data_IF_110461739364
#
_entry.id   IF_110461739364
#
_cell.length_a   1.000
_cell.length_b   1.000
_cell.length_c   1.000
_cell.angle_alpha   90.00
_cell.angle_beta   90.00
_cell.angle_gamma   90.00
#
_symmetry.space_group_name_H-M   'P 1'
#
loop_
_entity.id
_entity.type
_entity.pdbx_description
1 polymer ?
#
# COMPACT_ATOMS: atom_id res chain seq x y z
N UNK A 1 0.56 19.42 26.73
CA UNK A 1 0.59 17.70 27.02
C UNK A 1 -0.82 17.22 26.68
N UNK A 2 -0.80 17.07 25.40
CA UNK A 2 -2.09 16.15 25.12
C UNK A 2 -2.05 14.74 26.16
N UNK A 3 -2.90 14.49 26.97
CA UNK A 3 -2.49 12.93 27.36
C UNK A 3 -3.04 11.91 26.40
N UNK A 4 -2.46 10.91 25.83
CA UNK A 4 -2.79 9.63 25.41
C UNK A 4 -4.25 8.88 25.47
N UNK A 5 -5.27 9.28 24.42
CA UNK A 5 -6.21 8.42 24.94
C UNK A 5 -6.24 7.18 24.69
N UNK A 6 -6.96 6.60 26.43
CA UNK A 6 -7.03 5.12 26.06
C UNK A 6 -7.22 4.67 25.45
N UNK A 7 -7.08 3.52 24.47
CA UNK A 7 -6.94 2.54 23.18
C UNK A 7 -8.25 1.94 23.99
N UNK A 8 -9.36 1.24 23.02
CA UNK A 8 -10.67 0.55 23.40
C UNK A 8 -10.43 -1.10 23.06
N UNK A 9 -10.81 -1.98 23.66
CA UNK A 9 -10.57 -2.94 23.82
C UNK A 9 -10.43 -3.64 21.80
N UNK A 10 -11.95 -3.35 21.52
CA UNK A 10 -12.84 -3.22 20.20
C UNK A 10 -11.49 -2.27 19.13
N UNK A 11 -10.83 -1.29 19.44
CA UNK A 11 -9.65 -1.15 18.87
C UNK A 11 -8.55 -1.81 18.69
N UNK A 12 -8.36 -2.40 19.63
CA UNK A 12 -7.16 -2.95 19.97
C UNK A 12 -7.13 -4.63 19.28
N UNK A 13 -8.49 -5.12 18.91
CA UNK A 13 -8.51 -6.52 18.42
C UNK A 13 -8.48 -6.08 16.90
N UNK A 14 -9.62 -4.45 16.45
CA UNK A 14 -9.10 -4.34 15.23
C UNK A 14 -7.54 -3.65 14.75
N UNK A 15 -6.76 -3.25 15.32
CA UNK A 15 -5.19 -3.65 15.15
C UNK A 15 -4.56 -4.90 14.95
N UNK A 16 -4.82 -6.18 16.39
CA UNK A 16 -4.09 -6.78 16.22
C UNK A 16 -4.37 -7.48 14.64
N UNK A 17 -5.81 -7.46 14.58
CA UNK A 17 -6.20 -8.12 13.23
C UNK A 17 -5.48 -7.40 12.02
N UNK A 18 -5.42 -6.75 12.17
CA UNK A 18 -4.67 -5.71 10.96
C UNK A 18 -2.96 -6.09 10.69
N UNK A 19 -2.51 -6.07 12.17
CA UNK A 19 -0.89 -6.56 12.57
C UNK A 19 -0.93 -8.31 11.80
N UNK A 20 -1.91 -8.80 12.33
CA UNK A 20 -1.54 -10.35 11.89
C UNK A 20 -2.23 -10.56 10.30
N UNK A 21 -2.99 -9.61 9.74
CA UNK A 21 -3.30 -10.03 8.46
C UNK A 21 -2.61 -10.18 7.97
N UNK A 22 -2.88 -11.49 6.93
CA UNK A 22 -1.60 -11.55 5.54
C UNK A 22 -1.99 -11.55 4.17
N UNK A 23 -2.69 -10.22 4.27
CA UNK A 23 -3.25 -9.77 3.21
C UNK A 23 -1.52 -9.48 3.08
N UNK A 24 -1.48 -9.27 1.69
CA UNK A 24 0.26 -9.27 1.04
C UNK A 24 -0.04 -9.50 -0.68
N UNK A 25 -0.61 -7.88 -1.12
CA UNK A 25 -0.90 -8.30 -2.46
C UNK A 25 0.75 -8.22 -2.77
N UNK A 26 0.61 -9.25 -3.93
CA UNK A 26 2.35 -9.62 -4.64
C UNK A 26 2.69 -8.57 -5.61
N UNK A 27 3.71 -8.37 -5.60
CA UNK A 27 4.34 -7.53 -6.69
C UNK A 27 3.86 -7.70 -8.72
N UNK A 28 4.05 -8.91 -8.35
CA UNK A 28 3.20 -9.60 -9.88
C UNK A 28 1.99 -9.37 -10.00
N UNK A 29 1.26 -9.47 -9.17
CA UNK A 29 -0.45 -9.90 -8.76
C UNK A 29 -0.98 -8.17 -9.21
N UNK A 30 -0.31 -7.20 -8.54
CA UNK A 30 -0.68 -6.20 -8.59
C UNK A 30 -0.13 -5.17 -10.53
N UNK A 31 0.59 -5.49 -10.76
CA UNK A 31 1.62 -5.30 -12.01
C UNK A 31 0.54 -5.88 -13.11
N UNK A 32 0.26 -7.05 -12.69
CA UNK A 32 -0.63 -7.93 -13.95
C UNK A 32 -1.97 -6.90 -13.54
N UNK A 33 -3.08 -6.55 -12.62
CA UNK A 33 -3.94 -6.36 -12.11
C UNK A 33 -4.12 -4.73 -13.25
N UNK A 34 -3.10 -3.78 -12.44
CA UNK A 34 -3.58 -2.36 -13.78
C UNK A 34 -2.78 -2.35 -14.82
N UNK A 35 -1.84 -3.19 -14.78
CA UNK A 35 -1.03 -2.93 -16.39
C UNK A 35 -0.36 -1.64 -16.31
N UNK A 36 0.38 -1.05 -14.94
CA UNK A 36 1.36 -0.20 -14.64
C UNK A 36 2.75 -0.24 -15.19
N UNK A 37 3.15 0.80 -15.44
CA UNK A 37 4.79 0.54 -16.09
C UNK A 37 5.93 0.31 -14.62
N UNK A 38 7.09 -0.15 -15.07
CA UNK A 38 7.89 -0.16 -14.43
C UNK A 38 8.57 1.38 -13.56
N UNK A 39 8.48 2.44 -14.43
CA UNK A 39 8.64 3.68 -14.22
C UNK A 39 7.71 4.25 -12.84
N UNK A 40 6.41 3.65 -12.91
CA UNK A 40 5.19 4.33 -11.68
C UNK A 40 5.49 3.40 -10.70
N UNK A 41 6.00 2.15 -10.85
CA UNK A 41 6.22 1.23 -9.82
C UNK A 41 7.51 1.92 -9.18
N UNK A 42 9.03 2.34 -9.78
CA UNK A 42 9.89 3.14 -9.39
C UNK A 42 9.15 4.52 -8.51
N UNK A 43 8.29 5.43 -8.93
CA UNK A 43 7.75 6.54 -8.30
C UNK A 43 6.86 6.21 -6.88
N UNK A 44 6.31 4.59 -7.25
CA UNK A 44 5.17 4.52 -5.63
C UNK A 44 6.52 3.94 -4.77
N UNK A 45 7.99 3.56 -5.45
CA UNK A 45 8.86 3.01 -4.07
C UNK A 45 9.60 4.06 -3.68
N UNK A 46 9.67 4.91 -4.67
CA UNK A 46 11.00 6.25 -4.51
C UNK A 46 12.05 5.25 -4.67
N UNK A 47 12.17 4.53 -5.85
CA UNK A 47 13.60 4.06 -6.06
C UNK A 47 13.89 4.03 -7.43
N UNK A 48 14.84 3.69 -8.18
CA UNK A 48 15.68 3.97 -9.61
C UNK A 48 14.74 2.66 -10.36
N UNK A 49 14.22 2.94 -11.53
CA UNK A 49 13.47 1.89 -12.57
C UNK A 49 14.47 0.77 -12.14
N UNK A 50 15.87 0.86 -12.55
CA UNK A 50 16.57 -0.16 -12.27
C UNK A 50 16.87 -1.52 -11.12
N UNK A 51 16.57 -0.55 -10.02
CA UNK A 51 16.31 -1.35 -9.21
C UNK A 51 14.66 -2.07 -8.96
N UNK A 52 13.72 -2.11 -9.67
CA UNK A 52 12.44 -2.53 -9.90
C UNK A 52 12.56 -3.59 -11.12
N UNK A 53 13.87 -3.34 -12.00
CA UNK A 53 14.28 -4.49 -12.87
C UNK A 53 14.45 -5.46 -12.16
N UNK A 54 15.39 -5.14 -11.69
CA UNK A 54 16.10 -6.30 -10.28
C UNK A 54 15.13 -7.11 -9.76
N UNK A 55 14.16 -6.60 -9.03
CA UNK A 55 12.99 -6.88 -8.36
C UNK A 55 12.41 -8.03 -9.48
N UNK A 56 11.84 -7.61 -10.61
CA UNK A 56 11.14 -8.54 -11.30
C UNK A 56 12.08 -9.82 -11.50
N UNK A 57 13.32 -9.40 -12.47
CA UNK A 57 14.22 -10.64 -12.45
C UNK A 57 14.26 -11.18 -11.77
N UNK A 58 14.68 -11.14 -10.49
CA UNK A 58 14.61 -11.82 -9.09
C UNK A 58 13.38 -13.08 -8.59
N UNK A 59 12.15 -12.46 -9.15
CA UNK A 59 11.04 -12.71 -8.08
C UNK A 59 11.21 -12.47 -7.37
N UNK A 60 11.07 -10.94 -6.94
CA UNK A 60 11.10 -9.73 -5.45
C UNK A 60 9.44 -9.91 -5.08
N UNK A 61 8.88 -10.53 -4.25
CA UNK A 61 7.43 -10.44 -3.94
C UNK A 61 7.19 -11.62 -3.62
N UNK A 62 8.36 -13.12 -3.89
CA UNK A 62 8.24 -14.16 -3.83
C UNK A 62 8.69 -14.93 -2.35
N UNK A 63 9.67 -14.41 -1.99
CA UNK A 63 10.43 -14.05 -0.96
C UNK A 63 10.33 -12.76 -0.05
N UNK A 64 9.05 -13.13 0.97
CA UNK A 64 9.12 -12.03 1.74
C UNK A 64 9.47 -10.45 1.62
N UNK A 65 8.79 -10.64 0.64
CA UNK A 65 9.03 -8.89 0.08
C UNK A 65 8.82 -8.23 1.55
N UNK A 66 9.42 -7.04 2.13
CA UNK A 66 9.88 -6.28 3.35
C UNK A 66 7.95 -5.90 3.36
N UNK A 67 7.57 -6.06 4.56
CA UNK A 67 6.03 -5.79 4.76
C UNK A 67 5.73 -4.55 4.46
N UNK A 68 6.73 -3.41 4.88
CA UNK A 68 6.52 -2.37 4.49
C UNK A 68 6.07 -1.92 2.47
N UNK A 69 6.98 -2.62 1.90
CA UNK A 69 6.45 -2.80 0.69
C UNK A 69 4.95 -3.65 0.03
N UNK A 70 4.70 -4.41 0.89
CA UNK A 70 3.68 -4.99 0.46
C UNK A 70 2.78 -3.99 0.75
N UNK A 71 2.52 -3.52 1.88
CA UNK A 71 2.08 -1.73 2.51
C UNK A 71 1.17 -1.00 1.32
N UNK A 72 2.53 -0.45 0.81
CA UNK A 72 2.76 0.39 -0.20
C UNK A 72 1.63 -0.21 -1.37
N UNK A 73 1.88 -1.56 -1.53
CA UNK A 73 0.89 -2.08 -2.60
C UNK A 73 -0.65 -1.94 -2.45
N UNK A 74 -0.64 -2.68 -1.63
CA UNK A 74 -1.94 -2.84 -0.76
C UNK A 74 -2.74 -1.28 -0.80
N UNK A 75 -2.23 0.19 -0.43
CA UNK A 75 -2.50 1.08 -0.41
C UNK A 75 -2.79 1.67 -1.81
N UNK A 76 -1.71 1.31 -2.46
CA UNK A 76 -2.09 1.89 -3.89
C UNK A 76 -3.11 1.10 -4.78
N UNK A 77 -3.38 -0.62 -4.39
CA UNK A 77 -4.58 -1.49 -4.86
C UNK A 77 -5.89 -0.62 -4.50
N UNK A 78 -5.78 -0.34 -3.30
CA UNK A 78 -6.96 -0.05 -2.60
C UNK A 78 -7.94 1.28 -3.34
N UNK A 79 -6.44 2.57 -3.20
CA UNK A 79 -6.61 3.45 -3.89
C UNK A 79 -7.27 3.37 -5.18
N UNK A 80 -6.73 3.07 -6.36
CA UNK A 80 -6.69 2.26 -7.64
C UNK A 80 -8.11 1.05 -7.82
N UNK A 81 -8.55 0.85 -6.87
CA UNK A 81 -9.71 -0.06 -6.87
C UNK A 81 -11.27 0.44 -6.80
N UNK A 82 -10.94 1.48 -5.47
CA UNK A 82 -12.76 2.47 -5.32
C UNK A 82 -11.80 3.85 -4.71
N UNK A 83 -11.19 4.68 -5.27
CA UNK A 83 -11.16 5.86 -4.66
C UNK A 83 -11.93 6.67 -4.86
N UNK A 84 -13.16 6.72 -5.47
CA UNK A 84 -14.39 7.49 -4.84
C UNK A 84 -15.08 6.94 -4.01
N UNK A 85 -15.22 5.49 -3.80
CA UNK A 85 -16.08 5.34 -2.75
C UNK A 85 -14.96 5.41 -1.49
N UNK A 86 -14.43 5.92 -1.39
CA UNK A 86 -13.15 6.37 -0.09
C UNK A 86 -14.14 7.71 0.43
N UNK A 87 -13.77 7.93 1.82
CA UNK A 87 -14.35 9.73 2.55
C UNK A 87 -13.59 9.97 2.28
N UNK A 88 -13.67 11.05 2.26
CA UNK A 88 -13.31 12.59 1.39
C UNK A 88 -12.08 13.00 2.81
N UNK A 89 -12.14 12.74 3.93
CA UNK A 89 -10.91 13.01 4.55
C UNK A 89 -9.75 11.90 4.52
N UNK A 90 -10.00 10.28 4.33
CA UNK A 90 -9.20 9.51 3.56
C UNK A 90 -8.29 9.92 2.16
N UNK A 91 -9.47 10.42 1.23
CA UNK A 91 -9.23 11.00 -0.12
C UNK A 91 -8.11 12.22 0.19
N UNK A 92 -8.36 13.26 1.37
CA UNK A 92 -7.55 14.81 1.38
C UNK A 92 -6.26 14.12 1.94
N UNK A 93 -6.16 13.05 2.62
CA UNK A 93 -4.79 12.18 3.45
C UNK A 93 -4.03 11.75 2.13
N UNK A 94 -4.64 11.02 1.58
CA UNK A 94 -3.86 10.37 0.16
C UNK A 94 -3.33 11.15 -0.76
N UNK A 95 -4.57 11.62 -1.10
CA UNK A 95 -4.01 13.00 -2.46
C UNK A 95 -4.73 14.59 -2.04
N UNK A 96 -3.62 15.16 -1.71
CA UNK A 96 -4.30 16.25 -1.23
C UNK A 96 -4.51 17.63 -2.18
N UNK A 97 -4.22 17.48 -3.29
CA UNK A 97 -4.13 17.93 -4.73
C UNK A 97 -5.59 17.85 -5.32
N UNK A 98 -6.31 16.80 -4.87
CA UNK A 98 -7.79 15.88 -5.40
C UNK A 98 -8.72 16.93 -5.80
N UNK A 99 -8.48 18.10 -6.75
CA UNK A 99 -9.49 18.56 -7.24
C UNK A 99 -10.44 17.65 -8.01
N UNK A 100 -11.41 17.45 -7.61
CA UNK A 100 -12.60 16.66 -8.46
C UNK A 100 -14.38 18.04 -8.78
#
# INVERSE_FOLDING_TARGET
>A
MHRPSSMTEQQRQQIYSFIYSKIRIKFQEFLSRWDVTHDFIADLYHCDVTTVRSWINKNFGDSASQRSHQFKLFIADLILSDFEGLPDNLKILFCPDWNR
#
